data_IF_845500660319
#
_entry.id   IF_845500660319
#
_cell.length_a   1.000
_cell.length_b   1.000
_cell.length_c   1.000
_cell.angle_alpha   90.00
_cell.angle_beta   90.00
_cell.angle_gamma   90.00
#
_symmetry.space_group_name_H-M   'P 1'
#
loop_
_entity.id
_entity.type
_entity.pdbx_description
1 polymer ?
#
# COMPACT_ATOMS: atom_id res chain seq x y z
N UNK A 1 19.25 -26.66 47.21
CA UNK A 1 19.21 -26.67 45.62
C UNK A 1 18.54 -25.79 45.18
N UNK A 2 18.73 -24.67 44.63
CA UNK A 2 18.24 -23.14 44.12
C UNK A 2 17.57 -23.49 42.50
N UNK A 3 16.45 -24.03 42.53
CA UNK A 3 16.05 -24.13 41.07
C UNK A 3 15.52 -22.88 40.29
N UNK A 4 16.81 -22.80 38.90
CA UNK A 4 17.18 -21.88 38.05
C UNK A 4 15.52 -22.10 36.92
N UNK A 5 14.46 -20.80 37.33
CA UNK A 5 13.45 -20.46 36.70
C UNK A 5 14.19 -20.33 34.80
N UNK A 6 14.05 -21.06 34.20
CA UNK A 6 14.41 -20.49 32.74
C UNK A 6 13.16 -19.83 32.08
N UNK A 7 13.54 -18.66 32.42
CA UNK A 7 13.08 -17.50 31.21
C UNK A 7 12.33 -18.18 30.13
N UNK A 8 11.24 -17.57 29.74
CA UNK A 8 10.07 -18.43 28.28
C UNK A 8 11.21 -17.31 27.52
N UNK A 9 12.02 -17.70 26.12
CA UNK A 9 12.77 -16.59 25.29
C UNK A 9 11.40 -16.35 24.43
N UNK A 10 11.07 -14.97 24.54
CA UNK A 10 10.02 -14.46 23.50
C UNK A 10 10.74 -14.97 22.10
N UNK A 11 10.34 -15.60 21.61
CA UNK A 11 10.49 -15.68 19.85
C UNK A 11 9.80 -14.60 19.15
N UNK A 12 11.16 -13.58 18.73
CA UNK A 12 10.75 -13.03 17.40
C UNK A 12 9.89 -13.49 16.62
N UNK A 13 8.76 -12.85 16.70
CA UNK A 13 7.60 -13.12 15.67
C UNK A 13 8.04 -12.65 13.99
N UNK A 14 8.31 -13.42 13.09
CA UNK A 14 8.86 -13.20 11.59
C UNK A 14 8.09 -11.98 11.23
N UNK A 15 8.08 -11.37 10.17
CA UNK A 15 7.21 -10.35 9.08
C UNK A 15 6.05 -11.12 8.86
N UNK A 16 5.05 -10.62 9.42
CA UNK A 16 3.84 -11.17 9.30
C UNK A 16 3.07 -10.93 7.45
N UNK A 17 2.93 -11.97 7.20
CA UNK A 17 2.58 -12.55 5.62
C UNK A 17 1.44 -12.28 5.35
N UNK A 18 0.87 -11.42 4.78
CA UNK A 18 -0.38 -11.44 4.47
C UNK A 18 -1.13 -12.47 3.66
N UNK A 19 -2.17 -13.07 4.32
CA UNK A 19 -2.42 -14.62 3.23
C UNK A 19 -3.69 -13.79 2.61
N UNK A 20 -3.43 -14.17 1.26
CA UNK A 20 -3.85 -14.07 0.17
C UNK A 20 -5.34 -14.68 0.24
N UNK A 21 -6.46 -14.02 -0.38
CA UNK A 21 -8.29 -14.58 0.05
C UNK A 21 -8.71 -14.20 -1.25
N UNK A 22 -9.34 -15.36 -1.88
CA UNK A 22 -10.36 -14.91 -2.65
C UNK A 22 -11.48 -14.83 -2.74
N UNK A 23 -12.23 -14.25 -3.11
CA UNK A 23 -13.65 -13.76 -2.91
C UNK A 23 -14.15 -13.54 -4.26
N UNK A 24 -15.82 -13.86 -4.78
CA UNK A 24 -16.42 -13.37 -5.94
C UNK A 24 -15.43 -13.40 -7.31
N UNK A 25 -14.69 -14.77 -7.07
CA UNK A 25 -13.45 -14.24 -8.34
C UNK A 25 -11.98 -13.59 -8.42
N UNK A 26 -12.34 -12.82 -7.19
CA UNK A 26 -11.24 -11.80 -7.26
C UNK A 26 -10.02 -12.22 -5.94
N UNK A 27 -8.94 -12.10 -6.11
CA UNK A 27 -7.93 -12.54 -5.90
C UNK A 27 -7.19 -11.55 -5.03
N UNK A 28 -7.52 -11.37 -3.53
CA UNK A 28 -7.18 -10.01 -2.94
C UNK A 28 -5.97 -10.62 -2.02
N UNK A 29 -5.06 -9.53 -1.86
CA UNK A 29 -3.44 -9.57 -1.00
C UNK A 29 -3.50 -9.67 0.47
N UNK A 30 -4.60 -9.64 0.96
CA UNK A 30 -5.21 -9.80 2.37
C UNK A 30 -6.84 -9.49 2.64
N UNK A 31 -6.93 -10.05 3.84
CA UNK A 31 -8.09 -10.32 4.30
C UNK A 31 -9.03 -9.14 4.77
N UNK A 32 -7.81 -7.89 4.89
CA UNK A 32 -9.03 -6.70 4.88
C UNK A 32 -9.26 -6.19 3.52
N UNK A 33 -8.32 -6.03 2.72
CA UNK A 33 -8.87 -5.87 1.45
C UNK A 33 -10.42 -6.25 1.02
N UNK A 34 -10.21 -7.55 0.93
CA UNK A 34 -11.54 -8.35 1.21
C UNK A 34 -12.77 -7.90 1.90
N UNK A 35 -12.63 -7.66 3.48
CA UNK A 35 -13.29 -7.09 4.13
C UNK A 35 -13.70 -5.87 3.52
N UNK A 36 -13.31 -5.25 2.93
CA UNK A 36 -13.22 -3.59 2.53
C UNK A 36 -14.30 -3.63 1.27
N UNK A 37 -13.79 -4.62 0.27
CA UNK A 37 -15.01 -5.07 -0.89
C UNK A 37 -16.17 -5.45 -0.69
N UNK A 38 -16.03 -6.78 0.55
CA UNK A 38 -17.47 -6.81 0.97
C UNK A 38 -18.39 -5.73 1.35
N UNK A 39 -17.48 -4.55 2.39
CA UNK A 39 -18.20 -3.89 3.07
C UNK A 39 -19.04 -2.54 2.13
N UNK A 40 -17.92 -2.18 0.84
CA UNK A 40 -18.55 -1.53 -0.53
C UNK A 40 -19.85 -1.89 -0.95
N UNK A 41 -19.71 -3.32 -1.37
CA UNK A 41 -20.60 -3.95 -1.88
C UNK A 41 -22.46 -3.89 -1.39
N UNK A 42 -21.95 -3.92 0.06
CA UNK A 42 -23.11 -3.77 0.78
C UNK A 42 -23.57 -2.49 0.69
N UNK A 43 -22.86 -1.41 1.17
CA UNK A 43 -23.24 -0.42 1.26
C UNK A 43 -23.39 0.44 -0.34
N UNK A 44 -23.73 -0.54 -1.58
CA UNK A 44 -23.74 -0.34 -2.85
C UNK A 44 -22.71 1.08 -3.25
N UNK A 45 -21.44 0.91 -3.00
CA UNK A 45 -20.11 2.04 -3.04
C UNK A 45 -19.69 1.37 -4.60
N UNK A 46 -19.72 1.90 -5.39
CA UNK A 46 -18.99 1.73 -6.71
C UNK A 46 -17.45 1.71 -6.48
N UNK A 47 -16.46 0.75 -6.09
CA UNK A 47 -14.76 1.28 -6.40
C UNK A 47 -14.56 0.01 -7.36
N UNK A 48 -13.36 0.07 -8.32
CA UNK A 48 -12.63 -0.81 -8.96
C UNK A 48 -11.69 -1.11 -7.91
N UNK A 49 -11.45 -2.67 -7.62
CA UNK A 49 -10.00 -3.31 -6.69
C UNK A 49 -9.18 -3.14 -7.93
N UNK A 50 -7.52 -2.55 -7.47
CA UNK A 50 -6.65 -2.46 -8.31
C UNK A 50 -6.70 -1.30 -9.58
N UNK A 51 -8.12 -0.82 -9.41
CA UNK A 51 -8.39 -0.41 -10.80
C UNK A 51 -7.82 0.50 -11.61
N UNK A 52 -6.74 1.43 -11.13
CA UNK A 52 -5.79 2.38 -11.99
C UNK A 52 -4.39 2.34 -10.74
N UNK A 53 -3.57 2.54 -12.26
CA UNK A 53 -1.81 2.31 -11.38
C UNK A 53 -1.39 4.07 -11.74
N UNK A 54 -1.21 4.70 -11.16
CA UNK A 54 -0.34 6.09 -11.52
C UNK A 54 0.91 6.15 -11.08
N UNK A 55 1.52 6.71 -11.86
CA UNK A 55 2.74 7.22 -11.78
C UNK A 55 2.93 8.44 -11.01
N UNK A 56 3.96 8.00 -10.04
CA UNK A 56 4.02 8.74 -8.81
C UNK A 56 5.01 9.67 -8.80
N UNK A 57 6.41 9.38 -9.67
CA UNK A 57 7.01 9.97 -10.00
C UNK A 57 7.60 9.51 -11.65
N UNK A 58 8.41 10.35 -12.55
CA UNK A 58 8.35 9.57 -13.98
C UNK A 58 9.67 9.22 -13.76
N UNK A 59 9.75 8.31 -14.96
CA UNK A 59 10.84 7.85 -15.22
C UNK A 59 11.91 8.81 -15.56
N UNK A 60 13.64 8.64 -15.35
CA UNK A 60 14.43 9.71 -16.07
C UNK A 60 16.11 8.77 -16.64
N UNK A 61 16.86 9.48 -17.25
CA UNK A 61 18.31 8.94 -17.93
C UNK A 61 18.87 9.79 -16.59
N UNK A 62 19.46 9.02 -15.67
CA UNK A 62 20.52 9.31 -14.71
C UNK A 62 21.80 9.12 -15.46
N UNK A 63 22.49 10.28 -16.09
CA UNK A 63 23.12 10.11 -16.81
C UNK A 63 25.18 10.56 -16.19
N UNK A 64 25.25 10.71 -14.94
CA UNK A 64 26.19 10.29 -14.08
C UNK A 64 27.14 9.20 -13.36
N UNK A 65 28.31 9.38 -12.94
CA UNK A 65 28.62 8.20 -12.23
C UNK A 65 28.03 8.23 -10.99
N UNK A 66 27.95 6.45 -10.49
CA UNK A 66 27.22 6.41 -9.46
C UNK A 66 27.85 4.80 -8.89
N UNK A 67 29.22 5.04 -8.14
CA UNK A 67 29.49 3.33 -7.50
C UNK A 67 28.76 2.97 -6.65
N UNK A 68 28.51 1.98 -7.12
CA UNK A 68 27.26 1.32 -5.91
C UNK A 68 27.48 -0.45 -6.33
N UNK A 69 27.23 -1.29 -6.00
CA UNK A 69 26.71 -2.62 -5.82
C UNK A 69 25.25 -2.69 -6.37
N UNK A 70 24.77 -4.15 -6.49
CA UNK A 70 23.89 -4.36 -7.26
C UNK A 70 22.74 -4.28 -6.13
N UNK A 71 21.46 -3.63 -6.51
CA UNK A 71 20.84 -3.29 -5.35
C UNK A 71 20.50 -4.16 -3.97
N UNK A 72 20.34 -5.88 -4.43
CA UNK A 72 20.43 -6.85 -3.93
C UNK A 72 21.38 -7.15 -3.08
N UNK A 73 22.36 -6.37 -3.15
CA UNK A 73 23.89 -6.23 -1.86
C UNK A 73 24.62 -6.99 -3.01
N UNK A 74 24.90 -7.29 -4.14
CA UNK A 74 25.66 -8.62 -4.61
C UNK A 74 26.56 -8.09 -5.24
N UNK A 75 27.55 -8.36 -5.74
CA UNK A 75 28.21 -7.75 -7.27
C UNK A 75 29.25 -6.97 -6.80
N UNK A 76 30.18 -6.87 -7.56
CA UNK A 76 31.33 -5.44 -7.36
C UNK A 76 30.82 -4.62 -6.77
N UNK A 77 31.35 -3.46 -6.06
CA UNK A 77 31.56 -1.84 -6.68
C UNK A 77 31.97 -1.31 -7.49
N UNK A 78 31.28 -0.92 -8.14
CA UNK A 78 31.75 -0.36 -10.05
C UNK A 78 30.72 0.72 -10.00
N UNK A 79 31.08 1.88 -11.12
CA UNK A 79 30.01 2.58 -11.59
C UNK A 79 28.79 1.67 -12.63
N UNK A 80 28.06 2.20 -12.04
CA UNK A 80 26.63 1.58 -12.43
C UNK A 80 25.19 3.40 -12.79
N UNK A 81 26.02 4.14 -13.05
CA UNK A 81 25.66 4.95 -13.72
C UNK A 81 25.02 5.01 -15.10
N UNK A 82 24.69 6.33 -15.72
CA UNK A 82 24.20 5.96 -17.11
C UNK A 82 23.22 5.05 -17.50
N UNK A 83 22.49 5.30 -16.45
CA UNK A 83 21.01 3.89 -16.65
C UNK A 83 19.94 4.84 -16.75
N UNK A 84 18.73 3.95 -17.22
CA UNK A 84 17.71 4.89 -17.55
C UNK A 84 16.86 4.44 -15.56
N UNK A 85 16.18 5.00 -15.14
CA UNK A 85 15.68 4.77 -14.32
C UNK A 85 14.38 4.90 -14.60
N UNK A 86 13.83 3.91 -13.97
CA UNK A 86 12.26 3.69 -14.03
C UNK A 86 11.25 4.25 -13.40
N UNK A 87 9.67 4.29 -13.85
CA UNK A 87 9.34 5.37 -12.98
C UNK A 87 8.89 4.61 -11.77
N UNK A 88 8.58 5.86 -10.77
CA UNK A 88 7.84 4.80 -9.42
C UNK A 88 6.06 4.83 -9.56
N UNK A 89 5.73 3.85 -9.75
CA UNK A 89 4.12 3.42 -9.64
C UNK A 89 3.83 3.23 -8.76
N UNK A 90 2.58 3.37 -8.17
CA UNK A 90 1.40 3.37 -7.37
C UNK A 90 -0.05 2.91 -7.48
N UNK A 91 -0.35 1.80 -7.38
CA UNK A 91 -1.95 1.43 -7.21
C UNK A 91 -2.14 1.03 -5.78
N UNK A 92 -3.26 1.49 -6.09
CA UNK A 92 -4.06 1.74 -4.67
C UNK A 92 -5.14 0.47 -4.47
N UNK A 93 -5.84 -0.06 -3.60
CA UNK A 93 -6.57 -0.67 -3.67
C UNK A 93 -8.26 -0.81 -4.10
N UNK A 94 -8.48 0.20 -3.79
CA UNK A 94 -9.69 0.85 -4.62
C UNK A 94 -9.72 1.58 -4.70
N UNK A 95 -10.31 2.33 -6.00
CA UNK A 95 -10.49 3.61 -6.92
C UNK A 95 -12.04 3.42 -7.34
N UNK A 96 -12.29 5.10 -7.01
CA UNK A 96 -13.36 5.19 -7.08
C UNK A 96 -13.39 6.87 -7.81
N UNK A 97 -14.44 7.37 -8.53
CA UNK A 97 -13.71 9.01 -8.91
C UNK A 97 -14.16 9.72 -8.22
N UNK A 98 -14.53 9.79 -6.93
CA UNK A 98 -14.84 10.44 -5.81
C UNK A 98 -13.75 10.25 -4.33
N UNK A 99 -13.10 8.97 -4.58
CA UNK A 99 -12.76 8.44 -3.89
C UNK A 99 -11.44 7.10 -3.95
N UNK A 100 -10.41 7.51 -3.13
CA UNK A 100 -9.37 5.96 -3.05
C UNK A 100 -9.32 5.50 -1.60
N UNK A 101 -9.37 4.07 -1.86
CA UNK A 101 -9.35 3.45 -0.55
C UNK A 101 -7.73 2.99 -0.82
N UNK A 102 -6.92 2.88 0.35
CA UNK A 102 -5.37 2.04 1.06
C UNK A 102 -6.09 1.51 1.82
N UNK A 103 -6.18 0.05 2.14
CA UNK A 103 -6.49 -1.18 3.24
C UNK A 103 -4.69 -1.55 3.64
N UNK A 104 -4.32 -0.95 4.48
CA UNK A 104 -3.17 -1.34 5.30
C UNK A 104 -2.47 -1.24 6.33
N UNK A 105 -3.09 -2.48 6.88
CA UNK A 105 -2.81 -3.40 8.28
C UNK A 105 -1.52 -2.77 8.72
N UNK A 106 -0.04 -3.43 8.07
CA UNK A 106 0.70 -2.92 8.37
C UNK A 106 1.91 -2.82 7.61
N UNK A 107 2.20 -1.30 7.74
CA UNK A 107 3.76 -1.08 6.68
C UNK A 107 4.53 -1.29 6.48
N UNK A 108 5.08 -1.82 5.26
CA UNK A 108 6.66 -2.34 5.01
C UNK A 108 7.34 -1.17 4.93
N UNK A 109 8.46 -0.90 4.84
CA UNK A 109 9.43 -0.05 4.92
C UNK A 109 9.48 0.84 4.01
N UNK A 110 9.15 0.82 2.28
CA UNK A 110 8.99 1.63 1.31
C UNK A 110 7.59 2.28 1.26
N UNK A 111 6.62 1.79 1.80
CA UNK A 111 5.46 2.33 2.04
C UNK A 111 4.89 3.41 2.20
N UNK A 112 5.37 4.10 3.62
CA UNK A 112 5.61 5.48 4.11
C UNK A 112 5.79 6.35 2.69
N UNK A 113 6.82 5.85 2.20
CA UNK A 113 7.82 7.21 1.11
C UNK A 113 6.90 6.92 -0.27
N UNK A 114 6.19 5.70 -0.12
CA UNK A 114 5.48 5.95 -1.56
C UNK A 114 3.75 6.32 -1.47
N UNK A 115 3.49 6.27 0.10
CA UNK A 115 2.37 6.77 0.31
C UNK A 115 2.06 8.49 0.19
N UNK A 116 3.59 8.99 0.74
CA UNK A 116 3.57 10.45 0.15
C UNK A 116 3.64 11.10 -0.84
N UNK A 117 4.17 10.31 -1.76
CA UNK A 117 4.49 10.64 -3.19
C UNK A 117 2.95 10.26 -3.68
N UNK A 118 2.21 9.77 -3.48
CA UNK A 118 0.60 9.71 -4.12
C UNK A 118 -0.03 10.55 -3.62
N UNK A 119 -0.05 11.21 -1.95
CA UNK A 119 -0.39 12.21 -1.60
C UNK A 119 -0.54 13.24 -2.41
N UNK A 120 1.31 13.39 -2.57
CA UNK A 120 1.47 14.61 -3.62
C UNK A 120 0.68 14.91 -5.36
N UNK A 121 0.77 13.55 -5.83
CA UNK A 121 0.02 13.24 -6.63
C UNK A 121 -1.20 13.70 -7.01
N UNK A 122 -2.27 12.82 -5.50
CA UNK A 122 -3.46 13.39 -5.44
C UNK A 122 -3.25 14.82 -5.23
N UNK A 123 -3.08 15.30 -4.56
CA UNK A 123 -3.50 16.89 -4.39
C UNK A 123 -2.96 17.73 -5.90
N UNK A 124 -2.09 17.33 -6.78
CA UNK A 124 -1.98 17.74 -8.16
C UNK A 124 -2.81 17.88 -9.21
N UNK A 125 -3.31 16.23 -9.42
CA UNK A 125 -4.32 15.91 -10.39
C UNK A 125 -5.16 15.65 -9.77
N UNK A 126 -5.59 15.39 -8.74
CA UNK A 126 -7.13 14.64 -8.74
C UNK A 126 -7.34 15.64 -7.02
N UNK A 127 -7.82 17.18 -6.75
CA UNK A 127 -7.47 17.59 -5.57
C UNK A 127 -9.11 17.24 -4.96
N UNK A 128 -9.87 16.93 -5.85
CA UNK A 128 -11.15 16.54 -5.23
C UNK A 128 -11.48 15.34 -4.75
N UNK A 129 -10.35 14.25 -4.78
CA UNK A 129 -11.10 13.03 -4.32
C UNK A 129 -9.88 13.29 -3.25
N UNK A 130 -10.91 12.30 -2.21
CA UNK A 130 -11.18 11.99 -0.85
C UNK A 130 -10.32 10.76 -0.67
N UNK A 131 -8.64 10.45 -0.18
CA UNK A 131 -8.34 9.24 -0.23
C UNK A 131 -8.42 8.80 1.71
N UNK A 132 -8.97 7.79 1.70
CA UNK A 132 -8.89 7.08 2.69
C UNK A 132 -8.02 5.95 3.02
N UNK A 133 -7.48 5.36 4.68
CA UNK A 133 -6.23 4.28 4.56
C UNK A 133 -6.63 3.92 5.98
N UNK A 134 -7.36 3.08 5.96
CA UNK A 134 -7.96 2.15 6.89
C UNK A 134 -6.95 0.87 7.48
N UNK A 135 -6.95 1.08 8.65
CA UNK A 135 -5.32 -0.33 9.13
C UNK A 135 -6.68 -1.49 9.56
N UNK A 136 -7.45 -1.63 10.24
CA UNK A 136 -8.41 -2.81 10.75
C UNK A 136 -10.07 -2.43 10.43
N UNK A 137 -11.07 -3.28 10.59
CA UNK A 137 -12.02 -3.80 10.08
C UNK A 137 -13.03 -2.46 10.40
N UNK A 138 -12.98 -1.94 11.81
CA UNK A 138 -13.54 -0.61 12.50
C UNK A 138 -13.20 0.57 11.84
N UNK A 139 -12.06 0.94 11.01
CA UNK A 139 -11.81 2.13 10.27
C UNK A 139 -12.41 1.45 8.67
N UNK A 140 -12.26 0.14 8.00
CA UNK A 140 -13.44 0.25 7.17
C UNK A 140 -14.62 0.34 7.79
N UNK A 141 -15.14 -0.11 8.24
CA UNK A 141 -16.94 0.04 8.39
C UNK A 141 -16.83 2.05 8.75
N UNK A 142 -15.93 2.82 8.91
CA UNK A 142 -15.70 3.89 9.33
C UNK A 142 -15.55 5.18 8.07
N UNK A 143 -14.97 4.01 7.18
CA UNK A 143 -14.46 4.91 6.28
C UNK A 143 -15.96 4.94 5.12
N UNK A 144 -16.49 3.38 5.16
CA UNK A 144 -17.80 3.64 4.45
C UNK A 144 -18.84 4.48 4.78
N UNK A 145 -19.20 4.63 6.21
CA UNK A 145 -19.91 5.74 6.98
C UNK A 145 -20.02 7.39 6.37
N UNK A 146 -18.15 7.62 6.30
CA UNK A 146 -17.84 8.79 5.91
C UNK A 146 -18.26 9.11 4.57
N UNK A 147 -17.94 8.05 3.63
CA UNK A 147 -18.33 8.07 2.20
C UNK A 147 -19.61 8.30 1.80
N UNK A 148 -20.64 7.08 2.88
CA UNK A 148 -22.05 7.59 2.86
C UNK A 148 -22.82 9.03 3.17
N UNK A 149 -22.17 9.57 3.74
CA UNK A 149 -22.41 10.72 4.73
C UNK A 149 -22.30 12.04 3.71
N UNK A 150 -20.79 11.50 2.61
CA UNK A 150 -20.49 12.67 1.21
C UNK A 150 -21.53 12.49 0.27
N UNK A 151 -22.07 11.54 0.13
CA UNK A 151 -23.45 11.74 -0.70
C UNK A 151 -24.51 12.05 -0.80
N UNK A 152 -24.90 12.81 0.98
CA UNK A 152 -26.21 13.28 1.12
C UNK A 152 -26.08 14.44 0.96
N UNK A 153 -25.41 15.02 0.90
CA UNK A 153 -25.06 16.61 0.84
C UNK A 153 -24.63 17.31 -0.72
#
# INVERSE_FOLDING_TARGET
>A
MKKRIRGRIKRKRGPVVSKKVTHDGIKFASGLEKYMYIALKKAKLKAKYEGQTYIVQDGFEFKTTSYERQSNGKGEFKDRGNKKILPIKYTPDFVSPSFIIECKGRANESFPLRWKMFKKYVKVHMPHVIIYKPQNQKECDKVIELITKSKTK
#
